data_IF_150587650268
#
_entry.id   IF_150587650268
#
_cell.length_a   1.000
_cell.length_b   1.000
_cell.length_c   1.000
_cell.angle_alpha   90.00
_cell.angle_beta   90.00
_cell.angle_gamma   90.00
#
_symmetry.space_group_name_H-M   'P 1'
#
loop_
_entity.id
_entity.type
_entity.pdbx_description
1 polymer ?
#
# COMPACT_ATOMS: atom_id res chain seq x y z
N UNK A 1 -2.35 -0.91 -8.44
CA UNK A 1 -2.96 -1.88 -7.80
C UNK A 1 -2.66 -1.05 -6.53
N UNK A 2 -4.09 -1.20 -5.61
CA UNK A 2 -4.32 -0.51 -4.45
C UNK A 2 -4.73 -1.53 -3.31
N UNK A 3 -3.97 -1.30 -2.08
CA UNK A 3 -3.89 -2.38 -0.99
C UNK A 3 -4.18 -1.44 0.76
N UNK A 4 -5.07 -1.89 1.25
CA UNK A 4 -5.47 -1.36 2.92
C UNK A 4 -5.28 -2.85 3.50
N UNK A 5 -4.32 -2.12 4.58
CA UNK A 5 -3.75 -3.57 5.27
C UNK A 5 -5.15 -3.12 6.38
N UNK A 6 -4.63 -4.02 7.15
CA UNK A 6 -5.53 -4.33 8.97
C UNK A 6 -5.77 -3.28 9.88
N UNK A 7 -4.01 -2.75 9.53
CA UNK A 7 -3.72 -1.69 10.20
C UNK A 7 -3.79 -0.05 9.80
N UNK A 8 -4.92 -0.60 9.03
CA UNK A 8 -5.16 1.26 8.07
C UNK A 8 -4.13 1.73 7.29
N UNK A 9 -3.48 0.90 7.16
CA UNK A 9 -1.96 1.62 6.17
C UNK A 9 -2.57 1.47 4.55
N UNK A 10 -2.32 2.19 3.59
CA UNK A 10 -2.83 2.20 2.33
C UNK A 10 -1.42 2.57 1.23
N UNK A 11 -1.49 1.08 0.16
CA UNK A 11 -0.57 0.95 -0.62
C UNK A 11 -1.10 1.19 -1.86
N UNK A 12 0.10 1.49 -2.99
CA UNK A 12 -0.27 1.72 -4.43
C UNK A 12 1.33 1.01 -4.53
N UNK A 13 0.88 -0.45 -5.31
CA UNK A 13 1.78 -1.83 -5.74
C UNK A 13 1.87 -2.07 -6.70
N UNK A 14 3.14 -1.20 -7.33
CA UNK A 14 3.40 -1.38 -8.86
C UNK A 14 3.75 -3.24 -9.29
N UNK A 15 2.36 -3.39 -9.67
CA UNK A 15 2.57 -4.89 -10.27
C UNK A 15 3.25 -5.25 -11.75
N UNK A 16 3.32 -3.93 -12.35
CA UNK A 16 4.18 -4.26 -13.59
C UNK A 16 6.15 -5.07 -13.13
N UNK A 17 6.20 -4.04 -12.19
CA UNK A 17 7.43 -4.69 -11.68
C UNK A 17 7.75 -5.64 -10.73
N UNK A 18 6.26 -5.69 -10.01
CA UNK A 18 7.01 -6.21 -8.43
C UNK A 18 5.62 -8.03 -9.42
N UNK A 19 6.36 -8.69 -8.67
CA UNK A 19 5.85 -10.14 -8.76
C UNK A 19 5.52 -10.32 -7.36
N UNK A 20 4.42 -10.70 -7.15
CA UNK A 20 3.83 -11.65 -5.83
C UNK A 20 2.87 -11.60 -6.03
N UNK A 21 1.95 -12.63 -5.12
CA UNK A 21 0.61 -13.61 -5.11
C UNK A 21 -0.38 -12.87 -4.17
N UNK A 22 -1.60 -12.01 -4.56
CA UNK A 22 -2.34 -11.71 -4.28
C UNK A 22 -2.91 -12.41 -3.50
N UNK A 23 -3.30 -13.88 -3.31
CA UNK A 23 -4.21 -14.58 -2.32
C UNK A 23 -2.89 -14.68 -0.81
N UNK A 24 -1.71 -14.16 -1.11
CA UNK A 24 -1.11 -14.20 0.14
C UNK A 24 -1.02 -12.84 0.83
N UNK A 25 -1.54 -11.41 0.57
CA UNK A 25 -2.14 -10.48 0.95
C UNK A 25 -3.29 -10.86 2.07
N UNK A 26 -2.84 -11.10 3.18
CA UNK A 26 -3.67 -11.77 3.86
C UNK A 26 -4.31 -10.40 4.91
N UNK A 27 -5.84 -10.15 4.98
CA UNK A 27 -6.16 -8.92 6.06
C UNK A 27 -6.22 -8.05 5.16
N UNK A 28 -5.72 -8.07 4.36
CA UNK A 28 -5.65 -6.92 2.93
C UNK A 28 -7.26 -6.50 2.54
N UNK A 29 -7.28 -5.65 2.04
CA UNK A 29 -8.54 -5.25 0.76
C UNK A 29 -7.67 -4.48 -0.09
N UNK A 30 -7.83 -5.31 -1.27
CA UNK A 30 -7.75 -4.92 -2.68
C UNK A 30 -8.76 -4.15 -3.75
N UNK A 31 -7.93 -3.10 -4.12
CA UNK A 31 -9.24 -1.76 -5.23
C UNK A 31 -7.76 -1.83 -6.26
N UNK A 32 -8.67 -1.66 -7.35
CA UNK A 32 -8.24 -1.29 -8.41
C UNK A 32 -8.02 0.23 -9.05
N UNK A 33 -8.52 0.73 -8.35
CA UNK A 33 -8.31 2.67 -8.59
C UNK A 33 -8.23 3.02 -6.95
N UNK A 34 -7.41 4.36 -6.59
CA UNK A 34 -6.85 5.06 -5.53
C UNK A 34 -8.07 5.63 -5.07
N UNK A 35 -9.13 6.01 -5.59
CA UNK A 35 -10.21 6.81 -5.36
C UNK A 35 -10.94 5.65 -4.53
N UNK A 36 -11.25 4.68 -5.16
CA UNK A 36 -11.95 3.39 -4.32
C UNK A 36 -11.51 3.22 -2.92
N UNK A 37 -10.24 2.86 -2.86
CA UNK A 37 -9.49 2.99 -1.57
C UNK A 37 -9.92 4.53 -0.32
N UNK A 38 -9.37 4.84 -0.97
CA UNK A 38 -9.78 6.44 -0.38
C UNK A 38 -11.16 6.58 -0.15
N UNK A 39 -12.08 6.87 -0.15
CA UNK A 39 -13.75 6.85 -0.81
C UNK A 39 -13.75 5.46 0.94
N UNK A 40 -13.35 4.34 0.77
CA UNK A 40 -13.40 3.16 2.25
C UNK A 40 -12.94 3.89 3.36
N UNK A 41 -11.55 4.19 3.43
CA UNK A 41 -11.30 5.05 4.48
C UNK A 41 -12.13 6.38 4.75
N UNK A 42 -12.48 7.21 4.32
CA UNK A 42 -13.18 8.33 4.74
C UNK A 42 -14.53 7.98 4.89
N UNK A 43 -15.29 7.04 4.05
CA UNK A 43 -16.48 6.02 4.84
C UNK A 43 -16.32 5.52 6.52
N UNK A 44 -15.00 4.68 6.66
CA UNK A 44 -14.59 4.16 8.07
C UNK A 44 -14.59 5.52 9.42
N UNK A 45 -13.46 6.45 8.48
CA UNK A 45 -13.47 6.73 9.78
C UNK A 45 -13.49 8.19 9.78
N UNK A 46 -14.51 8.86 9.26
CA UNK A 46 -15.27 9.69 9.18
C UNK A 46 -14.39 11.12 8.28
N UNK A 47 -13.21 10.86 7.56
CA UNK A 47 -12.63 12.16 6.71
C UNK A 47 -13.18 12.49 5.71
N UNK A 48 -12.46 13.29 4.94
CA UNK A 48 -12.61 13.85 4.02
C UNK A 48 -11.23 13.46 3.03
N UNK A 49 -11.26 13.50 1.45
CA UNK A 49 -10.25 12.84 0.55
C UNK A 49 -9.32 13.22 0.60
N UNK A 50 -9.63 14.92 0.58
CA UNK A 50 -8.17 15.99 0.47
C UNK A 50 -7.74 15.82 1.78
N UNK A 51 -7.46 15.24 2.86
CA UNK A 51 -7.01 15.09 4.14
C UNK A 51 -6.51 13.84 4.04
N UNK A 52 -6.17 12.90 2.88
CA UNK A 52 -5.71 11.89 3.23
C UNK A 52 -5.17 11.61 2.05
N UNK A 53 -5.56 12.13 0.92
CA UNK A 53 -4.92 11.94 -0.21
C UNK A 53 -3.04 12.36 -0.26
N UNK A 54 -2.20 11.21 -0.50
CA UNK A 54 -1.12 11.08 -1.10
C UNK A 54 -0.61 11.14 0.35
N UNK A 55 -0.98 10.36 1.42
CA UNK A 55 -0.77 9.40 2.29
C UNK A 55 -0.28 8.10 1.95
N UNK A 56 -0.57 7.79 1.23
CA UNK A 56 -0.19 6.15 0.23
C UNK A 56 1.44 6.09 -0.28
N UNK A 57 1.70 5.04 0.56
CA UNK A 57 2.79 4.15 0.59
C UNK A 57 3.12 3.65 -1.10
N UNK A 58 4.20 4.00 -1.79
CA UNK A 58 4.57 2.79 -3.22
C UNK A 58 5.66 2.36 -3.06
N UNK A 59 4.68 0.78 -3.50
CA UNK A 59 5.71 -0.29 -3.26
C UNK A 59 5.82 -0.62 -4.93
N UNK A 60 7.36 -0.55 -5.08
CA UNK A 60 8.18 -0.92 -6.62
C UNK A 60 9.20 -1.79 -6.34
N UNK A 61 10.30 -1.83 -7.61
CA UNK A 61 11.07 -2.23 -7.17
C UNK A 61 12.40 -1.14 -7.69
N UNK A 62 13.26 -1.27 -7.07
CA UNK A 62 14.76 -0.25 -7.10
C UNK A 62 16.51 -1.36 -7.10
N UNK A 63 16.35 -1.30 -8.31
CA UNK A 63 17.58 -2.01 -8.58
C UNK A 63 17.53 -3.96 -7.99
N UNK A 64 16.45 -4.30 -8.62
CA UNK A 64 16.19 -5.56 -8.59
C UNK A 64 15.87 -6.19 -6.83
N UNK A 65 15.27 -4.84 -5.90
CA UNK A 65 15.29 -5.08 -4.37
C UNK A 65 13.76 -4.07 -4.73
N UNK A 66 12.69 -5.24 -3.66
CA UNK A 66 11.71 -4.51 -3.51
C UNK A 66 11.74 -3.40 -2.66
N UNK A 67 11.14 -2.11 -2.38
CA UNK A 67 11.12 -0.94 -1.70
C UNK A 67 9.74 -0.58 -1.16
N UNK A 68 9.64 0.36 -0.96
CA UNK A 68 8.52 1.22 -0.31
C UNK A 68 9.05 2.75 -0.13
N UNK A 69 8.17 3.34 -0.78
CA UNK A 69 8.80 5.29 -0.68
C UNK A 69 7.07 5.53 -0.30
N UNK A 70 7.52 6.51 1.02
CA UNK A 70 6.52 6.87 2.04
C UNK A 70 6.34 8.62 1.01
N UNK A 71 5.14 9.00 1.80
CA UNK A 71 4.89 10.39 1.53
C UNK A 71 5.85 11.55 1.36
N UNK A 72 6.75 11.05 1.58
CA UNK A 72 8.10 12.13 1.76
C UNK A 72 9.20 11.68 0.80
N UNK A 73 8.73 10.69 -0.35
CA UNK A 73 9.70 10.10 -1.33
C UNK A 73 10.78 9.62 -0.68
N UNK A 74 10.95 9.55 1.06
CA UNK A 74 12.10 8.40 1.63
C UNK A 74 12.03 7.14 0.86
N UNK A 75 12.84 6.10 0.85
CA UNK A 75 12.91 4.88 0.30
C UNK A 75 13.01 3.99 1.30
N UNK A 76 12.33 2.74 1.38
CA UNK A 76 13.07 1.64 3.04
C UNK A 76 13.28 0.70 2.14
N UNK A 77 13.86 -0.44 1.98
CA UNK A 77 14.13 -1.64 1.61
C UNK A 77 12.94 -2.55 2.42
N UNK A 78 12.32 -3.59 1.56
CA UNK A 78 11.87 -4.34 2.11
C UNK A 78 12.64 -6.08 1.96
N UNK A 79 12.77 -6.18 3.29
CA UNK A 79 13.69 -7.35 3.57
C UNK A 79 13.07 -8.58 3.45
N UNK A 80 11.55 -9.11 3.24
CA UNK A 80 10.48 -10.02 3.30
C UNK A 80 10.27 -10.02 2.30
N UNK A 81 9.10 -11.28 1.70
CA UNK A 81 8.37 -10.92 0.68
C UNK A 81 7.74 -9.69 0.74
N UNK A 82 6.57 -9.25 0.16
CA UNK A 82 6.24 -7.97 -0.46
C UNK A 82 5.01 -7.89 0.26
N UNK A 83 4.15 -9.49 0.41
CA UNK A 83 2.56 -9.72 1.04
C UNK A 83 3.19 -9.50 2.21
N UNK A 84 3.76 -10.52 2.97
CA UNK A 84 4.36 -10.22 4.48
C UNK A 84 4.32 -8.63 5.19
N UNK A 85 5.30 -7.87 3.93
CA UNK A 85 5.62 -6.33 4.85
C UNK A 85 4.17 -5.76 4.77
N UNK A 86 3.64 -5.77 3.49
CA UNK A 86 2.14 -5.05 3.33
C UNK A 86 0.83 -5.30 4.09
N UNK A 87 0.65 -6.97 4.65
CA UNK A 87 0.03 -7.06 4.97
C UNK A 87 0.27 -6.54 6.86
N UNK A 88 1.53 -6.87 7.40
CA UNK A 88 1.86 -6.57 8.73
C UNK A 88 2.66 -4.98 9.11
N UNK A 89 2.34 -4.47 8.17
CA UNK A 89 2.94 -2.92 8.17
C UNK A 89 2.30 -2.21 9.02
N UNK A 90 2.96 -1.54 10.20
CA UNK A 90 2.65 -0.87 11.48
C UNK A 90 3.54 0.52 11.49
N UNK A 91 3.18 1.54 11.69
CA UNK A 91 3.92 2.54 12.30
C UNK A 91 3.88 3.28 13.35
#
# INVERSE_FOLDING_TARGET
MFVLNQNGHYFEIDTQTLSFAKDDLQNCRIFDEETALLEEVCRRDGLEVEDIAGSTFFITVKNGTPVMIDDRCITHSIDTSVEMFVSEFAL
#
